data_IF_200053987583
#
_entry.id   IF_200053987583
#
_cell.length_a   1.000
_cell.length_b   1.000
_cell.length_c   1.000
_cell.angle_alpha   90.00
_cell.angle_beta   90.00
_cell.angle_gamma   90.00
#
_symmetry.space_group_name_H-M   'P 1'
#
loop_
_entity.id
_entity.type
_entity.pdbx_description
1 polymer ?
#
# COMPACT_ATOMS: atom_id res chain seq x y z
N UNK A 1 -10.50 -9.62 -24.72
CA UNK A 1 -9.68 -10.17 -25.70
C UNK A 1 -9.33 -11.30 -25.24
N UNK A 2 -9.64 -12.68 -25.95
CA UNK A 2 -9.74 -14.26 -24.73
C UNK A 2 -8.19 -14.53 -24.57
N UNK A 3 -8.42 -15.36 -23.50
CA UNK A 3 -7.36 -16.63 -23.48
C UNK A 3 -7.06 -17.47 -24.15
N UNK A 4 -5.92 -18.08 -24.90
CA UNK A 4 -6.08 -18.87 -25.51
C UNK A 4 -4.14 -19.82 -25.29
N UNK A 5 -4.58 -20.96 -24.58
CA UNK A 5 -3.27 -21.85 -24.23
C UNK A 5 -2.59 -22.34 -25.49
N UNK A 6 -1.10 -22.30 -25.48
CA UNK A 6 -0.60 -23.21 -25.18
C UNK A 6 1.30 -23.49 -25.34
N UNK A 7 1.52 -25.01 -25.22
CA UNK A 7 2.94 -25.17 -24.95
C UNK A 7 3.93 -25.63 -25.36
N UNK A 8 5.17 -25.10 -25.66
CA UNK A 8 6.59 -25.88 -25.88
C UNK A 8 7.41 -25.73 -25.02
N UNK A 9 8.14 -26.78 -24.11
CA UNK A 9 9.42 -26.72 -23.49
C UNK A 9 10.56 -26.07 -24.61
N UNK A 10 11.44 -25.80 -23.36
CA UNK A 10 12.91 -25.67 -23.64
C UNK A 10 13.76 -25.20 -22.36
N UNK A 11 14.38 -26.58 -22.18
CA UNK A 11 15.43 -26.46 -21.34
C UNK A 11 16.56 -25.07 -20.97
N UNK A 12 16.36 -24.95 -20.30
CA UNK A 12 17.66 -23.86 -19.38
C UNK A 12 17.63 -24.15 -18.00
N UNK A 13 19.18 -25.01 -17.63
CA UNK A 13 19.33 -25.42 -16.59
C UNK A 13 19.58 -24.15 -15.79
N UNK A 14 18.91 -22.85 -15.10
CA UNK A 14 19.89 -22.21 -14.17
C UNK A 14 18.73 -22.68 -12.92
N UNK A 15 19.62 -23.73 -11.70
CA UNK A 15 18.88 -23.85 -10.68
C UNK A 15 18.64 -22.77 -10.04
N UNK A 16 17.46 -22.01 -9.91
CA UNK A 16 16.73 -21.17 -8.82
C UNK A 16 17.06 -21.57 -7.55
N UNK A 17 18.14 -20.91 -7.15
CA UNK A 17 18.24 -21.38 -5.48
C UNK A 17 16.99 -20.31 -4.59
N UNK A 18 15.86 -21.52 -4.77
CA UNK A 18 14.70 -21.09 -3.97
C UNK A 18 15.08 -20.11 -2.91
N UNK A 19 14.56 -19.34 -2.09
CA UNK A 19 14.70 -18.17 -0.71
C UNK A 19 14.49 -19.15 0.20
N UNK A 20 14.25 -19.70 0.43
CA UNK A 20 14.10 -20.92 1.61
C UNK A 20 15.67 -21.65 1.96
N UNK A 21 16.33 -21.72 1.32
CA UNK A 21 17.70 -22.85 1.08
C UNK A 21 18.14 -21.50 2.56
N UNK A 22 18.58 -20.23 1.83
CA UNK A 22 19.04 -19.24 3.00
C UNK A 22 18.22 -19.28 4.04
N UNK A 23 17.29 -19.82 4.98
CA UNK A 23 16.69 -19.10 5.97
C UNK A 23 16.61 -20.29 7.30
N UNK A 24 17.21 -21.07 6.94
CA UNK A 24 17.33 -22.29 8.12
C UNK A 24 18.75 -22.11 9.37
N UNK A 25 19.24 -21.30 8.55
CA UNK A 25 20.45 -21.03 9.54
C UNK A 25 20.98 -19.73 10.06
N UNK A 26 19.82 -19.46 9.39
CA UNK A 26 20.08 -17.73 10.07
C UNK A 26 18.89 -16.74 10.42
N UNK A 27 18.13 -17.82 11.24
CA UNK A 27 17.59 -17.16 12.70
C UNK A 27 18.87 -17.06 13.69
N UNK A 28 19.52 -15.99 13.57
CA UNK A 28 20.32 -15.58 14.58
C UNK A 28 19.66 -15.86 15.82
N UNK A 29 19.26 -16.70 16.80
CA UNK A 29 19.47 -16.64 17.98
C UNK A 29 20.88 -15.96 18.24
N UNK A 30 21.59 -14.81 19.16
CA UNK A 30 22.29 -14.47 19.16
C UNK A 30 23.04 -14.78 19.90
N UNK A 31 23.21 -15.98 20.87
CA UNK A 31 23.09 -15.93 22.49
C UNK A 31 23.00 -17.69 22.25
N UNK A 32 24.23 -18.37 23.05
CA UNK A 32 24.12 -19.64 23.38
C UNK A 32 23.87 -20.16 24.73
N UNK A 33 22.51 -21.27 24.48
CA UNK A 33 22.26 -21.60 25.64
C UNK A 33 23.26 -21.53 26.58
N UNK A 34 24.42 -22.05 26.59
CA UNK A 34 25.96 -21.90 28.22
C UNK A 34 25.25 -20.44 28.21
N UNK A 35 25.51 -19.20 27.24
CA UNK A 35 25.40 -17.75 27.83
C UNK A 35 24.36 -18.00 28.76
N UNK A 36 23.17 -18.56 28.12
CA UNK A 36 22.01 -17.69 28.85
C UNK A 36 21.84 -18.30 30.08
N UNK A 37 22.64 -19.50 30.41
CA UNK A 37 22.97 -20.19 31.96
C UNK A 37 23.67 -19.68 32.52
N UNK A 38 24.84 -19.39 32.21
CA UNK A 38 26.03 -18.20 33.45
C UNK A 38 25.26 -16.96 33.49
N UNK A 39 24.60 -15.97 32.77
CA UNK A 39 23.90 -15.12 33.08
C UNK A 39 22.78 -15.82 33.87
N UNK A 40 22.13 -16.20 34.06
CA UNK A 40 20.89 -16.67 34.76
C UNK A 40 21.78 -16.77 36.33
N UNK A 41 23.31 -17.77 36.22
CA UNK A 41 23.85 -17.80 37.35
C UNK A 41 24.80 -16.65 38.06
N UNK A 42 24.63 -15.67 37.31
CA UNK A 42 25.36 -14.25 37.82
C UNK A 42 24.07 -13.19 38.47
N UNK A 43 22.55 -14.10 38.17
CA UNK A 43 22.00 -12.98 38.78
C UNK A 43 21.26 -13.18 39.66
N UNK A 44 21.40 -12.49 41.03
CA UNK A 44 20.72 -13.00 42.44
C UNK A 44 19.66 -13.45 42.21
N UNK A 45 18.64 -12.50 41.76
CA UNK A 45 17.18 -13.49 41.59
C UNK A 45 17.00 -14.32 40.97
N UNK A 46 17.55 -14.31 39.69
CA UNK A 46 17.93 -16.14 39.41
C UNK A 46 18.03 -16.90 40.10
N UNK A 47 18.97 -17.01 40.52
CA UNK A 47 19.21 -18.03 41.46
C UNK A 47 19.09 -18.07 42.61
N UNK A 48 18.43 -16.91 43.14
CA UNK A 48 17.09 -17.05 44.56
C UNK A 48 15.71 -18.72 43.70
N UNK A 49 15.84 -17.76 42.71
CA UNK A 49 14.61 -19.02 42.19
C UNK A 49 15.12 -20.18 41.76
N UNK A 50 16.30 -20.35 40.92
CA UNK A 50 16.95 -21.76 41.70
C UNK A 50 16.81 -22.71 42.05
N UNK A 51 17.11 -22.31 43.32
CA UNK A 51 17.64 -22.62 44.45
C UNK A 51 16.06 -23.09 45.10
N UNK A 52 15.16 -22.34 44.99
CA UNK A 52 14.14 -22.29 46.03
C UNK A 52 12.78 -22.90 44.88
N UNK A 53 12.44 -23.38 44.05
CA UNK A 53 12.06 -23.70 42.56
C UNK A 53 10.71 -24.11 42.69
N UNK A 54 10.30 -25.22 44.40
CA UNK A 54 9.11 -25.43 44.72
C UNK A 54 8.38 -24.26 44.83
N UNK A 55 8.41 -23.23 45.59
CA UNK A 55 7.64 -22.33 45.71
C UNK A 55 7.39 -21.46 44.71
N UNK A 56 8.33 -21.38 43.58
CA UNK A 56 7.82 -20.37 42.33
C UNK A 56 7.16 -21.58 41.34
N UNK A 57 5.74 -21.20 40.83
CA UNK A 57 5.24 -22.08 40.37
C UNK A 57 5.08 -21.83 39.01
N UNK A 58 5.18 -20.71 38.50
CA UNK A 58 5.68 -19.91 36.79
C UNK A 58 6.65 -20.31 36.53
N UNK A 59 7.92 -20.81 37.27
CA UNK A 59 9.06 -21.67 36.80
C UNK A 59 9.26 -22.82 36.42
N UNK A 60 10.19 -23.21 35.54
CA UNK A 60 10.37 -24.65 35.19
C UNK A 60 12.24 -24.88 35.25
N UNK A 61 12.62 -25.53 34.97
CA UNK A 61 14.35 -25.76 35.01
C UNK A 61 14.33 -27.03 34.38
N UNK A 62 15.08 -26.97 32.96
CA UNK A 62 15.70 -27.66 32.07
C UNK A 62 17.08 -27.61 32.08
N UNK A 63 17.73 -28.83 32.20
CA UNK A 63 19.40 -28.49 31.81
C UNK A 63 20.15 -27.78 32.66
N UNK A 64 19.51 -27.27 34.18
CA UNK A 64 19.78 -26.02 34.39
C UNK A 64 19.96 -24.75 33.70
N UNK A 65 18.54 -24.55 33.08
CA UNK A 65 18.55 -23.26 32.62
C UNK A 65 16.97 -22.72 33.14
N UNK A 66 16.72 -22.00 33.50
CA UNK A 66 15.41 -21.21 34.32
C UNK A 66 14.52 -20.83 33.47
N UNK A 67 13.62 -21.09 33.08
CA UNK A 67 12.58 -20.87 32.01
C UNK A 67 11.17 -20.55 32.35
N UNK A 68 10.74 -19.91 31.98
CA UNK A 68 9.00 -19.10 32.22
C UNK A 68 8.12 -20.32 31.75
N UNK A 69 7.09 -20.49 32.66
CA UNK A 69 6.37 -21.77 32.47
C UNK A 69 4.99 -21.11 31.24
N UNK A 70 5.55 -20.58 30.00
CA UNK A 70 4.49 -20.33 28.85
C UNK A 70 4.72 -21.58 28.64
N UNK A 71 3.78 -20.87 27.13
CA UNK A 71 3.67 -22.28 25.81
C UNK A 71 3.70 -21.84 24.54
N UNK A 72 4.81 -21.49 24.70
CA UNK A 72 5.91 -22.76 24.33
C UNK A 72 6.69 -22.32 25.44
N UNK A 73 7.69 -23.08 26.54
CA UNK A 73 8.75 -22.48 27.73
C UNK A 73 9.63 -21.44 27.11
N UNK A 74 9.84 -20.57 27.62
CA UNK A 74 10.45 -19.26 27.16
C UNK A 74 12.15 -18.89 28.14
N UNK A 75 13.15 -19.44 27.99
CA UNK A 75 14.40 -18.69 28.93
C UNK A 75 13.78 -17.27 29.96
N UNK A 76 13.69 -18.07 31.56
CA UNK A 76 14.16 -16.56 31.80
C UNK A 76 14.96 -15.46 31.74
N UNK A 77 14.58 -14.39 31.49
CA UNK A 77 16.07 -13.19 31.05
C UNK A 77 16.26 -12.38 32.11
N UNK A 78 17.52 -12.40 32.84
CA UNK A 78 17.82 -11.24 33.90
C UNK A 78 17.22 -9.56 33.28
N UNK A 79 17.32 -8.85 34.18
CA UNK A 79 17.37 -7.63 34.19
C UNK A 79 19.12 -7.58 33.63
N UNK A 80 19.62 -6.55 32.62
CA UNK A 80 21.03 -6.34 31.92
C UNK A 80 20.99 -6.02 30.53
N UNK A 81 22.31 -5.77 30.26
CA UNK A 81 22.23 -5.55 28.97
C UNK A 81 22.20 -6.76 27.74
N UNK A 82 22.12 -8.07 28.41
CA UNK A 82 21.91 -8.92 27.30
C UNK A 82 20.29 -9.05 27.26
N UNK A 83 19.50 -8.48 28.22
CA UNK A 83 18.40 -8.24 27.75
C UNK A 83 17.87 -7.14 27.03
N UNK A 84 18.65 -6.02 27.17
CA UNK A 84 18.46 -4.72 26.43
C UNK A 84 18.58 -4.99 24.40
N UNK A 85 19.62 -6.21 24.70
CA UNK A 85 19.99 -7.11 23.25
C UNK A 85 19.13 -7.18 22.69
N UNK A 86 18.35 -8.48 23.14
CA UNK A 86 17.70 -9.60 22.73
C UNK A 86 16.56 -8.64 22.44
N UNK A 87 16.16 -7.87 23.21
CA UNK A 87 15.21 -6.59 23.37
C UNK A 87 15.17 -5.77 21.74
N UNK A 88 15.91 -5.35 21.54
CA UNK A 88 16.27 -4.34 20.22
C UNK A 88 16.27 -5.18 19.25
N UNK A 89 17.42 -6.42 18.93
CA UNK A 89 17.00 -7.13 17.90
C UNK A 89 15.56 -7.61 17.67
N UNK A 90 14.71 -8.09 18.33
CA UNK A 90 12.94 -8.86 18.37
C UNK A 90 12.33 -7.04 18.08
N UNK A 91 13.04 -6.19 18.55
CA UNK A 91 12.24 -4.42 18.05
C UNK A 91 12.77 -3.72 16.45
N UNK A 92 14.20 -4.03 16.55
CA UNK A 92 14.66 -3.19 15.81
C UNK A 92 14.99 -3.88 14.05
N UNK A 93 14.73 -5.45 14.20
CA UNK A 93 15.47 -6.07 12.75
C UNK A 93 14.07 -6.13 11.70
N UNK A 94 12.91 -6.33 12.46
CA UNK A 94 11.57 -6.79 11.15
C UNK A 94 11.36 -5.18 10.53
N UNK A 95 10.05 -4.43 11.82
CA UNK A 95 10.29 -3.51 11.65
C UNK A 95 10.95 -2.03 10.37
N UNK A 96 11.98 -1.90 10.55
CA UNK A 96 13.06 -1.19 9.99
C UNK A 96 13.55 -1.29 8.76
N UNK A 97 13.97 -2.52 8.20
CA UNK A 97 14.42 -3.05 7.51
C UNK A 97 13.71 -3.79 6.51
N UNK A 98 12.47 -3.71 6.91
CA UNK A 98 11.40 -4.19 6.03
C UNK A 98 11.04 -3.29 4.74
N UNK A 99 10.93 -2.03 5.34
CA UNK A 99 10.35 -0.91 4.43
C UNK A 99 12.06 -0.51 3.50
N UNK A 100 13.05 -0.87 3.61
CA UNK A 100 14.11 -0.60 3.22
C UNK A 100 14.10 -1.52 2.15
N UNK A 101 13.87 -3.04 2.84
CA UNK A 101 13.61 -3.94 1.48
C UNK A 101 12.72 -3.79 0.55
N UNK A 102 11.59 -3.30 1.07
CA UNK A 102 10.92 -3.55 0.27
C UNK A 102 11.06 -2.33 -1.17
N UNK A 103 11.16 -0.67 -0.50
CA UNK A 103 11.51 -0.17 -1.40
C UNK A 103 12.93 -0.35 -2.37
N UNK A 104 14.05 -1.54 -1.89
CA UNK A 104 15.15 -1.63 -2.91
C UNK A 104 14.78 -2.79 -4.24
N UNK A 105 12.81 -3.71 -3.61
CA UNK A 105 12.93 -4.51 -4.76
C UNK A 105 12.16 -3.96 -5.46
N UNK A 106 13.12 -4.14 -6.55
CA UNK A 106 12.67 -3.60 -8.11
C UNK A 106 11.33 -4.35 -8.66
N UNK A 107 10.91 -5.26 -8.35
CA UNK A 107 9.88 -5.98 -8.74
C UNK A 107 8.25 -5.62 -7.68
N UNK A 108 8.96 -5.09 -6.29
CA UNK A 108 7.72 -4.35 -6.16
C UNK A 108 7.55 -2.76 -6.33
N UNK A 109 8.58 -2.14 -6.67
CA UNK A 109 8.50 -0.90 -7.12
C UNK A 109 7.45 -0.72 -8.68
N UNK A 110 8.08 -1.48 -9.43
CA UNK A 110 7.23 -1.76 -10.75
C UNK A 110 5.91 -2.16 -10.95
N UNK A 111 5.59 -2.85 -9.96
CA UNK A 111 3.94 -3.38 -9.63
C UNK A 111 3.02 -3.01 -8.54
N UNK A 112 4.01 -1.84 -7.80
CA UNK A 112 3.12 -1.26 -6.63
C UNK A 112 3.42 -0.12 -6.66
N UNK A 113 3.16 0.72 -8.08
CA UNK A 113 3.74 2.06 -8.38
C UNK A 113 2.35 3.11 -7.46
N UNK A 114 2.93 4.36 -6.18
CA UNK A 114 2.18 4.90 -5.77
C UNK A 114 1.57 5.73 -7.03
N UNK A 115 0.25 5.54 -6.46
CA UNK A 115 -1.33 6.10 -7.56
C UNK A 115 -1.62 7.27 -7.48
N UNK A 116 -1.24 7.61 -5.97
CA UNK A 116 -1.62 9.26 -5.77
C UNK A 116 -0.30 10.13 -6.10
N UNK A 117 -0.70 10.89 -6.85
CA UNK A 117 -0.16 12.35 -7.46
C UNK A 117 -0.22 13.46 -6.22
N UNK A 118 0.80 13.98 -5.98
CA UNK A 118 0.29 15.10 -5.09
C UNK A 118 -1.05 16.32 -5.91
N UNK A 119 -1.72 16.59 -5.01
CA UNK A 119 -3.11 17.19 -5.63
C UNK A 119 -2.88 18.28 -6.05
N UNK A 120 -3.33 18.47 -7.34
CA UNK A 120 -3.15 19.71 -7.77
C UNK A 120 -4.02 21.03 -7.25
N UNK A 121 -3.81 21.80 -7.37
CA UNK A 121 -4.41 23.20 -6.90
C UNK A 121 -5.80 23.74 -8.21
N UNK A 122 -6.44 23.78 -7.63
CA UNK A 122 -7.54 24.10 -8.90
C UNK A 122 -7.45 25.69 -9.25
N UNK A 123 -7.34 26.56 -10.45
CA UNK A 123 -7.11 27.44 -11.07
C UNK A 123 -8.48 28.02 -11.12
N UNK A 124 -9.62 28.86 -10.10
CA UNK A 124 -11.00 29.10 -10.55
C UNK A 124 -10.77 30.35 -11.96
N UNK A 125 -11.58 30.09 -12.67
CA UNK A 125 -11.88 31.69 -13.74
C UNK A 125 -12.56 32.81 -13.26
N UNK A 126 -11.87 33.93 -13.36
CA UNK A 126 -12.22 34.92 -12.72
C UNK A 126 -13.40 35.67 -13.57
N UNK A 127 -14.35 35.99 -12.68
CA UNK A 127 -15.86 36.26 -13.00
C UNK A 127 -15.53 37.53 -14.27
N UNK A 128 -16.27 37.44 -15.44
CA UNK A 128 -16.25 38.89 -16.31
C UNK A 128 -16.74 40.00 -15.33
N UNK A 129 -16.49 41.00 -16.10
CA UNK A 129 -17.06 42.40 -16.00
C UNK A 129 -18.91 42.22 -16.60
N UNK A 130 -18.93 41.86 -17.40
CA UNK A 130 -20.38 41.65 -18.00
C UNK A 130 -20.76 40.39 -18.83
N UNK A 131 -22.22 40.48 -18.91
CA UNK A 131 -22.72 39.29 -19.18
C UNK A 131 -22.44 39.15 -20.82
N UNK A 132 -21.96 38.00 -21.13
CA UNK A 132 -22.06 37.09 -22.57
C UNK A 132 -20.17 37.87 -23.14
N UNK A 133 -19.76 38.34 -21.85
CA UNK A 133 -18.46 38.43 -22.66
C UNK A 133 -17.41 37.22 -22.00
N UNK A 134 -17.65 35.97 -21.07
CA UNK A 134 -16.98 35.02 -21.56
C UNK A 134 -18.32 33.59 -21.60
N UNK A 135 -18.25 33.01 -22.61
CA UNK A 135 -19.31 31.64 -22.90
C UNK A 135 -18.39 30.60 -22.45
N UNK A 136 -18.97 29.33 -22.07
CA UNK A 136 -18.75 28.14 -22.27
C UNK A 136 -19.56 27.58 -22.75
N UNK A 137 -19.02 26.35 -23.95
CA UNK A 137 -20.12 25.88 -25.02
C UNK A 137 -19.09 24.44 -24.64
N UNK A 138 -20.37 23.28 -24.99
CA UNK A 138 -19.94 21.90 -24.78
C UNK A 138 -21.15 20.77 -25.49
N UNK A 139 -20.72 19.55 -25.93
CA UNK A 139 -21.63 18.84 -26.14
C UNK A 139 -21.74 17.37 -25.08
N UNK A 140 -23.23 17.55 -24.83
CA UNK A 140 -23.15 16.22 -24.09
C UNK A 140 -23.52 14.92 -24.50
N UNK A 141 -23.17 14.01 -24.75
CA UNK A 141 -23.34 12.86 -25.50
C UNK A 141 -22.26 11.99 -25.54
N UNK A 142 -22.85 10.84 -26.55
CA UNK A 142 -24.02 10.21 -27.04
C UNK A 142 -24.62 9.84 -25.66
N UNK A 143 -25.71 10.30 -26.09
CA UNK A 143 -27.40 9.81 -25.29
C UNK A 143 -27.98 8.76 -25.65
N UNK A 144 -27.83 7.62 -24.70
CA UNK A 144 -28.95 6.60 -24.99
C UNK A 144 -30.06 6.62 -24.75
N UNK A 145 -31.05 6.09 -25.01
CA UNK A 145 -31.61 5.70 -26.47
C UNK A 145 -30.90 7.09 -27.31
N UNK A 146 -31.18 7.33 -28.39
CA UNK A 146 -31.19 7.98 -29.31
C UNK A 146 -32.82 8.21 -29.68
N UNK A 147 -32.95 9.76 -29.51
CA UNK A 147 -34.77 10.49 -30.27
C UNK A 147 -35.00 9.81 -31.37
N UNK A 148 -36.44 9.92 -31.43
CA UNK A 148 -37.24 9.40 -32.76
C UNK A 148 -36.69 10.28 -34.18
N UNK A 149 -36.09 11.41 -33.60
CA UNK A 149 -35.72 12.68 -34.51
C UNK A 149 -34.02 12.17 -34.74
N UNK A 150 -33.69 10.98 -34.10
CA UNK A 150 -32.21 10.67 -34.29
C UNK A 150 -30.82 11.61 -33.62
N UNK A 151 -31.46 12.85 -32.84
CA UNK A 151 -30.81 13.25 -31.85
C UNK A 151 -30.18 12.59 -30.86
N UNK A 152 -28.65 12.82 -30.64
CA UNK A 152 -27.70 11.76 -29.89
C UNK A 152 -26.69 12.47 -29.16
N UNK A 153 -27.23 14.16 -29.07
CA UNK A 153 -26.29 14.93 -28.00
C UNK A 153 -27.46 16.20 -27.80
N UNK A 154 -26.96 17.00 -26.89
CA UNK A 154 -27.21 18.10 -26.24
C UNK A 154 -25.98 18.72 -26.52
N UNK A 155 -26.16 20.14 -27.55
CA UNK A 155 -25.39 21.30 -27.48
C UNK A 155 -25.70 22.22 -26.44
N UNK A 156 -25.05 22.83 -25.26
CA UNK A 156 -24.79 23.86 -24.54
C UNK A 156 -24.24 25.27 -24.26
N UNK A 157 -24.41 25.91 -24.62
CA UNK A 157 -23.80 27.35 -24.23
C UNK A 157 -24.31 27.81 -22.75
N UNK A 158 -23.47 28.80 -21.86
CA UNK A 158 -23.95 29.11 -21.17
C UNK A 158 -23.03 30.14 -20.80
N UNK A 159 -23.69 31.37 -20.37
CA UNK A 159 -22.90 32.66 -20.21
C UNK A 159 -22.11 32.49 -18.49
N UNK A 160 -20.69 32.60 -18.32
CA UNK A 160 -20.50 32.66 -17.60
C UNK A 160 -20.60 33.01 -16.32
N UNK A 161 -20.96 34.42 -16.32
CA UNK A 161 -21.66 35.21 -14.96
C UNK A 161 -22.75 35.21 -15.11
N UNK A 162 -24.00 35.51 -15.66
CA UNK A 162 -25.35 34.90 -15.68
C UNK A 162 -25.69 33.84 -14.72
N UNK A 163 -24.98 32.57 -15.67
CA UNK A 163 -25.67 31.25 -15.59
C UNK A 163 -26.70 31.01 -16.85
N UNK A 164 -26.89 31.91 -17.68
CA UNK A 164 -28.17 31.72 -18.69
C UNK A 164 -27.59 30.89 -19.64
N UNK A 165 -28.18 29.93 -19.75
CA UNK A 165 -27.70 28.50 -21.05
C UNK A 165 -28.93 28.76 -21.71
N UNK A 166 -28.24 28.36 -23.30
CA UNK A 166 -29.24 27.83 -24.26
C UNK A 166 -28.70 26.67 -24.49
N UNK A 167 -29.73 25.89 -25.34
CA UNK A 167 -29.28 24.05 -25.33
C UNK A 167 -30.23 23.87 -26.48
N UNK A 168 -29.46 23.02 -27.26
CA UNK A 168 -30.59 22.62 -28.71
C UNK A 168 -30.03 20.95 -28.49
N UNK A 169 -31.20 20.52 -29.14
CA UNK A 169 -31.00 18.65 -29.07
C UNK A 169 -30.33 18.49 -30.82
N UNK A 170 -28.95 17.49 -30.69
CA UNK A 170 -28.43 18.01 -31.74
C UNK A 170 -27.95 16.26 -31.85
N UNK A 171 -27.98 15.91 -33.67
CA UNK A 171 -27.34 14.53 -34.06
C UNK A 171 -26.24 13.76 -33.91
N UNK A 172 -25.39 14.98 -34.33
CA UNK A 172 -23.98 15.09 -34.40
C UNK A 172 -22.86 15.90 -33.22
N UNK A 173 -22.00 15.96 -33.30
CA UNK A 173 -20.92 16.78 -32.25
C UNK A 173 -20.09 17.69 -33.13
N UNK A 174 -20.13 17.75 -34.59
CA UNK A 174 -19.47 18.31 -35.32
C UNK A 174 -19.30 19.19 -35.18
N UNK A 175 -18.26 19.88 -36.11
CA UNK A 175 -18.48 21.81 -35.99
C UNK A 175 -19.14 22.22 -36.75
N UNK A 176 -19.53 21.53 -37.95
CA UNK A 176 -20.28 22.25 -38.35
C UNK A 176 -21.83 22.14 -37.69
N UNK A 177 -22.08 21.53 -37.18
CA UNK A 177 -23.40 21.78 -35.91
C UNK A 177 -22.94 22.77 -35.25
N UNK A 178 -22.23 23.03 -34.73
CA UNK A 178 -21.64 23.97 -33.62
C UNK A 178 -21.58 25.03 -34.27
N UNK A 179 -21.54 25.95 -35.40
CA UNK A 179 -21.32 26.68 -36.16
C UNK A 179 -22.95 26.92 -36.79
N UNK A 180 -23.45 26.35 -36.82
CA UNK A 180 -24.83 25.69 -36.93
C UNK A 180 -25.87 26.72 -36.12
N UNK A 181 -25.75 26.12 -34.70
CA UNK A 181 -25.77 26.47 -33.30
C UNK A 181 -26.08 28.19 -33.03
N UNK A 182 -24.68 28.45 -33.63
CA UNK A 182 -24.06 29.67 -32.87
C UNK A 182 -24.47 30.78 -33.63
N UNK A 183 -24.78 30.60 -34.98
CA UNK A 183 -25.69 31.58 -35.99
C UNK A 183 -27.17 31.75 -36.04
N UNK A 184 -27.59 30.16 -35.66
CA UNK A 184 -29.43 30.37 -36.12
C UNK A 184 -29.72 30.07 -34.16
N UNK A 185 -29.10 30.39 -32.89
CA UNK A 185 -29.73 30.40 -31.70
C UNK A 185 -28.94 31.55 -30.56
N UNK A 186 -28.29 32.17 -31.39
CA UNK A 186 -27.45 32.77 -30.11
C UNK A 186 -26.97 34.28 -30.78
N UNK A 187 -26.66 34.35 -32.08
CA UNK A 187 -26.46 35.80 -32.36
C UNK A 187 -27.66 35.84 -33.70
#
# INVERSE_FOLDING_TARGET
MKLRNQTSNDKDDTAILTPDTLNKENRIIPISTEQLIQVQQNDNYAKNILNNIKHYKHYIINNNLLLRRTNPPVPYLPQGDLRKTILNIYHDTAANDIDSYVKSCILCAQFNPRRQKTPGTLKPIQPPDGVWQLVSMDFHGPITPTTQRGNKYIISLTDVLSKFVITKAVRDNTTHTAVRFLIEDII
#
